data_IF_627659773074
#
_entry.id   IF_627659773074
#
_cell.length_a   1.000
_cell.length_b   1.000
_cell.length_c   1.000
_cell.angle_alpha   90.00
_cell.angle_beta   90.00
_cell.angle_gamma   90.00
#
_symmetry.space_group_name_H-M   'P 1'
#
loop_
_entity.id
_entity.type
_entity.pdbx_description
1 polymer ?
#
# COMPACT_ATOMS: atom_id res chain seq x y z
N UNK A 1 -44.94 1.06 -41.43
CA UNK A 1 -44.62 0.93 -40.57
C UNK A 1 -43.56 -0.18 -39.54
N UNK A 2 -42.58 -0.35 -40.18
CA UNK A 2 -41.59 -1.16 -40.38
C UNK A 2 -40.12 -0.72 -39.72
N UNK A 3 -39.36 0.46 -39.43
CA UNK A 3 -38.31 0.45 -39.15
C UNK A 3 -37.86 0.81 -38.16
N UNK A 4 -38.88 0.80 -37.11
CA UNK A 4 -38.78 1.15 -35.73
C UNK A 4 -38.66 -0.28 -34.55
N UNK A 5 -38.65 -1.22 -35.01
CA UNK A 5 -38.18 -2.48 -34.16
C UNK A 5 -36.80 -2.91 -34.70
N UNK A 6 -36.41 -3.17 -36.00
CA UNK A 6 -35.01 -3.69 -36.27
C UNK A 6 -33.83 -3.16 -35.04
N UNK A 7 -34.19 -1.63 -35.30
CA UNK A 7 -33.15 -0.42 -34.45
C UNK A 7 -32.94 -0.62 -33.14
N UNK A 8 -34.39 -1.02 -32.74
CA UNK A 8 -34.53 -1.32 -31.07
C UNK A 8 -33.56 -3.10 -30.92
N UNK A 9 -33.92 -3.79 -31.85
CA UNK A 9 -33.50 -4.96 -31.79
C UNK A 9 -31.69 -5.16 -31.68
N UNK A 10 -31.34 -3.87 -32.32
CA UNK A 10 -29.90 -3.70 -33.11
C UNK A 10 -29.32 -3.03 -31.69
N UNK A 11 -29.92 -2.31 -31.20
CA UNK A 11 -29.63 -1.64 -29.75
C UNK A 11 -29.66 -2.29 -28.68
N UNK A 12 -30.19 -2.82 -28.35
CA UNK A 12 -30.38 -4.14 -27.45
C UNK A 12 -29.93 -5.21 -27.65
N UNK A 13 -29.28 -5.73 -28.58
CA UNK A 13 -28.11 -6.40 -29.12
C UNK A 13 -26.42 -5.89 -28.86
N UNK A 14 -26.66 -4.50 -29.20
CA UNK A 14 -25.03 -3.33 -28.58
C UNK A 14 -24.98 -3.59 -27.08
N UNK A 15 -25.59 -3.14 -26.27
CA UNK A 15 -26.05 -3.45 -25.13
C UNK A 15 -26.07 -4.73 -24.27
N UNK A 16 -26.10 -5.46 -24.78
CA UNK A 16 -25.94 -7.43 -24.42
C UNK A 16 -24.02 -7.23 -24.66
N UNK A 17 -23.75 -6.91 -25.94
CA UNK A 17 -22.58 -6.92 -25.69
C UNK A 17 -21.72 -6.21 -25.26
N UNK A 18 -22.50 -5.03 -24.69
CA UNK A 18 -21.37 -4.24 -23.64
C UNK A 18 -21.32 -4.83 -22.57
N UNK A 19 -22.43 -4.83 -21.92
CA UNK A 19 -22.59 -6.26 -20.55
C UNK A 19 -21.72 -7.24 -20.56
N UNK A 20 -22.06 -8.31 -21.65
CA UNK A 20 -21.03 -9.31 -21.43
C UNK A 20 -19.23 -9.37 -21.63
N UNK A 21 -19.00 -7.84 -22.42
CA UNK A 21 -17.49 -7.21 -22.44
C UNK A 21 -17.18 -6.63 -20.68
N UNK A 22 -18.36 -5.76 -19.99
CA UNK A 22 -17.73 -5.56 -18.80
C UNK A 22 -17.71 -6.98 -17.80
N UNK A 23 -18.94 -7.33 -18.03
CA UNK A 23 -18.75 -8.66 -17.11
C UNK A 23 -17.64 -9.66 -16.96
N UNK A 24 -17.20 -9.97 -18.59
CA UNK A 24 -16.06 -10.24 -18.56
C UNK A 24 -14.79 -9.60 -18.03
N UNK A 25 -14.42 -8.80 -18.30
CA UNK A 25 -13.57 -7.65 -17.36
C UNK A 25 -13.61 -7.66 -15.96
N UNK A 26 -14.51 -7.87 -15.20
CA UNK A 26 -14.62 -8.10 -14.18
C UNK A 26 -14.46 -9.02 -12.96
N UNK A 27 -15.05 -10.30 -14.39
CA UNK A 27 -14.72 -11.92 -13.65
C UNK A 27 -12.92 -11.71 -13.73
N UNK A 28 -12.28 -11.59 -14.84
CA UNK A 28 -10.48 -10.87 -15.17
C UNK A 28 -10.05 -10.97 -13.77
N UNK A 29 -10.36 -9.39 -13.41
CA UNK A 29 -9.80 -8.57 -12.42
C UNK A 29 -10.12 -9.61 -11.30
N UNK A 30 -11.18 -10.04 -10.59
CA UNK A 30 -11.60 -10.72 -9.63
C UNK A 30 -10.97 -11.72 -9.86
N UNK A 31 -10.49 -12.83 -10.44
CA UNK A 31 -10.05 -14.05 -10.52
C UNK A 31 -8.36 -13.11 -10.90
N UNK A 32 -7.71 -12.19 -10.96
CA UNK A 32 -6.22 -11.92 -10.67
C UNK A 32 -6.08 -11.24 -9.74
N UNK A 33 -7.07 -10.73 -8.44
CA UNK A 33 -7.07 -10.82 -7.19
C UNK A 33 -6.77 -11.61 -6.67
N UNK A 34 -8.07 -13.00 -6.80
CA UNK A 34 -7.75 -14.09 -6.24
C UNK A 34 -6.53 -14.92 -6.55
N UNK A 35 -6.38 -14.83 -7.19
CA UNK A 35 -4.89 -15.45 -7.76
C UNK A 35 -3.84 -14.77 -7.00
N UNK A 36 -3.53 -13.34 -6.89
CA UNK A 36 -2.71 -12.94 -6.27
C UNK A 36 -2.68 -12.77 -4.67
N UNK A 37 -4.03 -13.14 -4.23
CA UNK A 37 -4.14 -13.27 -2.59
C UNK A 37 -4.17 -15.03 -2.32
N UNK A 38 -4.46 -15.84 -3.11
CA UNK A 38 -4.03 -17.00 -3.10
C UNK A 38 -2.73 -17.44 -2.97
N UNK A 39 -1.86 -16.89 -4.13
CA UNK A 39 -0.12 -16.58 -4.03
C UNK A 39 0.78 -16.27 -2.67
N UNK A 40 -0.31 -15.15 -1.82
CA UNK A 40 0.12 -14.71 -0.84
C UNK A 40 -0.06 -16.07 0.21
N UNK A 41 -1.10 -16.27 0.01
CA UNK A 41 -1.67 -17.52 1.18
C UNK A 41 -0.83 -18.54 0.69
N UNK A 42 0.07 -18.65 -0.39
CA UNK A 42 0.68 -20.50 -1.13
C UNK A 42 2.10 -20.32 -0.74
N UNK A 43 2.60 -18.89 -0.45
CA UNK A 43 3.51 -18.59 0.41
C UNK A 43 4.10 -19.02 1.58
N UNK A 44 5.12 -20.07 2.10
CA UNK A 44 5.42 -19.64 3.63
C UNK A 44 6.19 -18.23 3.50
N UNK A 45 6.18 -17.68 4.76
CA UNK A 45 6.94 -16.82 5.23
C UNK A 45 7.93 -16.10 4.50
N UNK A 46 7.92 -15.03 2.89
CA UNK A 46 8.15 -14.17 2.64
C UNK A 46 9.78 -13.95 3.37
N UNK A 47 10.93 -13.90 3.06
CA UNK A 47 12.11 -13.82 3.69
C UNK A 47 12.53 -11.93 4.00
N UNK A 48 11.84 -11.42 2.78
CA UNK A 48 11.49 -10.49 3.42
C UNK A 48 10.41 -9.71 4.70
N UNK A 49 9.27 -10.69 4.82
CA UNK A 49 8.82 -10.38 5.85
C UNK A 49 9.41 -10.62 6.97
N UNK A 50 9.52 -11.90 7.75
CA UNK A 50 10.97 -11.72 8.56
C UNK A 50 11.95 -10.92 9.00
N UNK A 51 12.39 -10.42 8.27
CA UNK A 51 13.33 -9.36 8.13
C UNK A 51 12.89 -8.37 8.92
N UNK A 52 11.32 -7.67 8.27
CA UNK A 52 10.30 -6.97 8.54
C UNK A 52 10.18 -7.33 10.10
N UNK A 53 9.65 -8.48 10.43
CA UNK A 53 8.69 -8.77 11.71
C UNK A 53 9.98 -8.51 12.80
N UNK A 54 10.98 -9.34 12.50
CA UNK A 54 12.29 -8.79 13.24
C UNK A 54 12.60 -7.62 13.58
N UNK A 55 12.76 -6.46 12.74
CA UNK A 55 12.81 -5.41 12.90
C UNK A 55 11.78 -4.45 13.51
N UNK A 56 10.95 -5.71 13.84
CA UNK A 56 9.34 -4.53 14.29
C UNK A 56 8.57 -5.42 15.69
N UNK A 57 9.66 -6.25 16.56
CA UNK A 57 8.86 -7.21 17.34
C UNK A 57 8.39 -6.32 18.20
N UNK A 58 7.04 -6.84 18.89
CA UNK A 58 6.13 -6.50 19.79
C UNK A 58 7.58 -6.43 21.21
N UNK A 59 8.38 -6.96 21.64
CA UNK A 59 9.30 -7.24 22.63
C UNK A 59 10.36 -6.08 22.41
N UNK A 60 10.50 -5.96 21.33
CA UNK A 60 11.55 -3.91 21.34
C UNK A 60 11.42 -3.48 22.38
N UNK A 61 12.47 -2.63 22.99
CA UNK A 61 12.02 -0.93 23.54
C UNK A 61 11.88 -0.24 22.84
N UNK A 62 12.40 -0.07 21.31
CA UNK A 62 12.70 1.03 20.90
C UNK A 62 13.19 0.44 19.42
N UNK A 63 13.03 1.49 18.68
CA UNK A 63 13.60 1.24 16.92
C UNK A 63 15.35 0.86 17.45
N UNK A 64 15.58 -0.93 16.54
CA UNK A 64 16.86 -0.88 15.89
C UNK A 64 17.31 -0.25 15.06
N UNK A 65 17.96 1.29 15.03
CA UNK A 65 18.64 1.50 14.09
C UNK A 65 19.41 1.07 13.04
N UNK A 66 20.36 0.24 13.82
CA UNK A 66 21.37 -0.87 12.80
C UNK A 66 20.59 -1.72 11.83
N UNK A 67 19.62 -2.58 12.66
CA UNK A 67 18.30 -3.01 11.86
C UNK A 67 17.94 -2.34 10.22
N UNK A 68 17.40 -0.83 11.01
CA UNK A 68 16.35 -0.39 10.14
C UNK A 68 17.51 0.22 8.63
N UNK A 69 18.85 0.32 8.97
CA UNK A 69 19.35 0.66 8.34
C UNK A 69 20.18 -0.40 7.62
N UNK A 70 20.94 -1.54 7.84
CA UNK A 70 20.35 -2.84 7.17
C UNK A 70 19.92 -3.01 6.23
N UNK A 71 18.79 -2.83 6.54
CA UNK A 71 17.21 -2.89 5.04
C UNK A 71 17.43 -2.30 4.45
N UNK A 72 17.26 -0.58 4.65
CA UNK A 72 18.25 0.40 3.44
C UNK A 72 19.12 -0.46 2.55
N UNK A 73 20.06 -0.57 3.27
CA UNK A 73 21.42 -0.88 2.38
C UNK A 73 21.10 -2.27 1.42
N UNK A 74 20.63 -3.38 2.24
CA UNK A 74 19.41 -3.90 1.38
C UNK A 74 19.06 -3.93 0.55
N UNK A 75 18.00 -3.07 0.56
CA UNK A 75 16.98 -2.47 -0.60
C UNK A 75 17.70 -1.30 -1.49
N UNK A 76 18.77 -0.87 -1.36
CA UNK A 76 19.83 -0.25 -2.33
C UNK A 76 20.78 -0.77 -3.08
N UNK A 77 21.00 -1.87 -2.69
CA UNK A 77 21.99 -3.30 -3.01
C UNK A 77 21.33 -4.31 -3.90
N UNK A 78 19.97 -3.93 -4.07
CA UNK A 78 18.95 -4.66 -4.60
C UNK A 78 18.95 -6.20 -4.22
N UNK A 79 19.44 -6.47 -3.18
CA UNK A 79 19.36 -7.39 -2.45
C UNK A 79 18.03 -8.21 -1.66
N UNK A 80 16.66 -6.66 -1.73
CA UNK A 80 16.04 -7.52 -1.45
C UNK A 80 15.01 -6.13 -2.02
N UNK A 81 13.48 -6.56 -2.48
CA UNK A 81 12.56 -5.58 -3.09
C UNK A 81 12.13 -4.74 -2.66
N UNK A 82 12.19 -3.35 -3.19
CA UNK A 82 12.00 -2.31 -1.97
C UNK A 82 10.19 -2.53 -2.20
N UNK A 83 9.24 -2.94 -2.89
CA UNK A 83 8.28 -2.98 -2.93
C UNK A 83 7.57 -3.75 -2.23
N UNK A 84 8.29 -5.21 -1.61
CA UNK A 84 8.02 -6.32 -1.06
C UNK A 84 8.41 -5.79 0.36
N UNK A 85 9.52 -4.58 0.83
CA UNK A 85 9.43 -4.35 2.03
C UNK A 85 8.14 -3.46 2.59
N UNK A 86 8.01 -2.78 1.85
CA UNK A 86 7.21 -1.54 2.05
C UNK A 86 6.00 -2.24 1.72
N UNK A 87 4.89 -3.69 0.97
CA UNK A 87 4.22 -4.47 1.91
C UNK A 87 4.35 -4.98 3.15
N UNK A 88 5.21 -5.51 3.63
CA UNK A 88 5.71 -5.82 5.10
C UNK A 88 5.47 -5.29 5.96
N UNK A 89 6.48 -3.67 6.05
CA UNK A 89 5.87 -2.98 6.50
C UNK A 89 4.41 -2.46 7.11
N UNK A 90 3.52 -2.40 5.21
CA UNK A 90 1.98 -2.29 5.70
C UNK A 90 1.15 -3.09 6.60
N UNK A 91 1.28 -4.66 6.79
CA UNK A 91 1.54 -5.55 7.07
C UNK A 91 1.14 -5.23 8.62
N UNK A 92 2.78 -5.14 8.89
CA UNK A 92 2.96 -4.72 10.24
C UNK A 92 2.22 -3.38 10.98
N UNK A 93 1.72 -2.16 9.97
CA UNK A 93 1.14 -0.97 10.54
C UNK A 93 -0.32 -1.56 11.17
N UNK A 94 -0.49 -2.61 10.26
CA UNK A 94 -1.93 -2.93 10.22
C UNK A 94 -2.49 -4.10 11.65
N UNK A 95 -1.13 -4.88 12.56
CA UNK A 95 -1.67 -5.28 13.22
C UNK A 95 -2.41 -4.88 14.66
N UNK A 96 -2.29 -3.65 14.40
CA UNK A 96 -2.82 -2.72 15.72
C UNK A 96 -2.23 -2.80 17.01
N UNK A 97 -0.83 -3.98 17.16
CA UNK A 97 -0.29 -3.82 18.42
C UNK A 97 0.54 -2.53 18.61
N UNK A 98 0.06 -1.79 19.50
CA UNK A 98 1.20 -0.68 20.35
C UNK A 98 2.27 -0.41 19.08
N UNK A 99 3.27 -1.04 19.96
CA UNK A 99 4.61 -1.51 19.47
C UNK A 99 4.78 -1.05 18.69
N UNK A 100 4.61 -2.67 17.70
CA UNK A 100 4.58 -3.18 16.62
C UNK A 100 4.28 -1.79 15.90
N UNK A 101 3.28 -1.39 15.86
CA UNK A 101 2.83 -0.28 14.81
C UNK A 101 3.67 1.05 14.98
N UNK A 102 4.18 1.43 15.86
CA UNK A 102 5.16 2.25 16.02
C UNK A 102 6.66 2.43 15.63
N UNK A 103 6.94 0.85 15.33
CA UNK A 103 8.19 0.40 15.37
C UNK A 103 8.12 0.48 13.29
N UNK A 104 7.16 -0.28 12.67
CA UNK A 104 6.72 0.06 11.60
C UNK A 104 7.00 1.75 11.01
N UNK A 105 6.25 2.14 11.66
CA UNK A 105 6.16 3.47 11.15
C UNK A 105 7.32 4.54 11.50
N UNK A 106 8.37 3.69 12.16
CA UNK A 106 9.61 4.02 12.28
C UNK A 106 10.44 4.09 11.13
N UNK A 107 10.60 2.34 11.52
CA UNK A 107 11.31 1.72 9.88
C UNK A 107 10.77 1.94 8.71
N UNK A 108 9.29 2.60 8.17
CA UNK A 108 8.50 3.56 6.92
C UNK A 108 9.45 4.56 6.42
N UNK A 109 9.76 5.32 7.49
CA UNK A 109 10.30 7.11 7.83
C UNK A 109 11.55 6.51 7.24
N UNK A 110 12.21 5.66 7.81
CA UNK A 110 14.18 5.19 7.46
C UNK A 110 13.73 4.55 5.85
N UNK A 111 12.81 4.04 5.65
CA UNK A 111 13.21 3.39 4.15
C UNK A 111 13.08 4.45 3.30
N UNK A 112 12.27 5.74 3.70
CA UNK A 112 11.44 6.33 3.21
C UNK A 112 12.57 7.45 2.86
N UNK A 113 13.61 8.12 3.77
CA UNK A 113 14.63 8.70 3.92
C UNK A 113 15.75 7.94 3.09
N UNK A 114 16.40 6.82 3.47
CA UNK A 114 17.02 6.43 2.48
C UNK A 114 17.35 5.80 1.32
N UNK A 115 15.93 5.21 0.87
CA UNK A 115 15.63 4.37 -0.71
C UNK A 115 14.93 5.34 -1.89
N UNK A 116 15.74 5.27 -2.90
CA UNK A 116 15.15 6.38 -3.65
C UNK A 116 13.59 6.09 -4.20
N UNK A 117 13.58 4.38 -4.39
CA UNK A 117 12.45 3.59 -4.87
C UNK A 117 11.50 3.81 -3.66
N UNK A 118 11.51 3.86 -2.46
CA UNK A 118 10.61 3.44 -1.26
C UNK A 118 9.15 4.84 -1.36
N UNK A 119 9.70 5.95 -2.14
CA UNK A 119 8.34 6.76 -1.79
C UNK A 119 7.57 6.20 -2.54
N UNK A 120 7.92 6.07 -4.55
CA UNK A 120 6.86 5.37 -5.13
C UNK A 120 6.26 4.14 -4.75
N UNK A 121 6.99 3.37 -3.96
CA UNK A 121 6.23 1.80 -3.08
C UNK A 121 5.09 2.42 -2.30
N UNK A 122 5.39 3.30 -1.41
CA UNK A 122 4.71 3.90 -0.30
C UNK A 122 3.03 4.32 -1.20
N UNK A 123 3.31 5.42 -2.36
CA UNK A 123 1.84 5.46 -3.20
C UNK A 123 1.60 4.13 -3.64
N UNK A 124 2.27 3.04 -4.72
CA UNK A 124 2.18 1.97 -4.90
C UNK A 124 1.22 0.96 -4.05
N UNK A 125 1.82 0.98 -2.94
CA UNK A 125 1.08 -0.06 -2.10
C UNK A 125 0.16 0.64 -1.03
N UNK A 126 -0.35 2.01 -1.57
CA UNK A 126 -2.12 2.96 -0.99
C UNK A 126 -1.49 2.84 0.60
N UNK A 127 -0.17 2.84 1.20
CA UNK A 127 0.09 3.52 2.65
C UNK A 127 -1.14 4.20 3.27
N UNK A 128 -0.97 5.41 2.42
CA UNK A 128 -1.41 6.63 3.06
C UNK A 128 -3.02 6.33 3.30
N UNK A 129 -3.71 5.17 2.50
CA UNK A 129 -4.84 5.12 3.05
C UNK A 129 -5.14 4.13 4.46
N UNK A 130 -3.94 3.31 4.46
CA UNK A 130 -4.17 2.59 5.83
C UNK A 130 -3.65 3.72 7.41
N UNK A 131 -2.59 4.54 7.24
CA UNK A 131 -2.34 5.38 7.88
C UNK A 131 -3.70 6.35 8.18
N UNK A 132 -4.60 7.03 7.05
CA UNK A 132 -5.47 7.72 7.17
C UNK A 132 -6.55 7.05 8.40
N UNK A 133 -6.99 5.41 8.10
CA UNK A 133 -7.83 4.33 8.65
C UNK A 133 -7.11 4.43 10.09
N UNK A 134 -6.02 4.48 10.08
CA UNK A 134 -5.13 4.16 11.51
C UNK A 134 -5.13 5.58 12.61
N UNK A 135 -5.19 6.70 11.41
CA UNK A 135 -5.22 8.41 12.39
C UNK A 135 -7.21 8.09 12.93
N UNK A 136 -8.09 7.95 12.25
CA UNK A 136 -9.43 7.72 12.46
C UNK A 136 -9.75 6.83 13.34
N UNK A 137 -8.87 5.79 13.74
CA UNK A 137 -9.04 4.90 14.46
C UNK A 137 -9.12 5.28 15.96
N UNK A 138 -10.43 5.11 16.95
CA UNK A 138 -9.96 6.04 18.30
C UNK A 138 -9.41 4.75 19.02
N UNK A 139 -9.42 3.63 19.01
CA UNK A 139 -8.48 2.95 19.66
C UNK A 139 -7.48 2.84 19.05
N UNK A 140 -6.40 3.88 18.20
CA UNK A 140 -5.13 3.76 18.01
C UNK A 140 -4.82 5.20 18.85
N UNK A 141 -3.67 4.45 19.72
CA UNK A 141 -2.76 4.91 20.36
C UNK A 141 -2.24 6.44 20.43
N UNK A 142 -2.04 7.31 21.01
CA UNK A 142 -1.86 9.18 20.43
C UNK A 142 -0.57 8.95 20.17
N UNK A 143 0.51 8.12 20.66
CA UNK A 143 1.60 8.45 20.17
C UNK A 143 1.81 7.69 18.48
N UNK A 144 1.12 6.93 18.06
CA UNK A 144 1.03 6.15 16.93
C UNK A 144 0.50 7.19 16.23
N UNK A 145 -0.46 7.52 16.47
CA UNK A 145 -1.51 8.58 15.34
C UNK A 145 -0.97 10.34 15.15
N UNK A 146 0.02 10.35 16.34
CA UNK A 146 0.61 11.90 16.13
C UNK A 146 1.82 11.09 15.13
N UNK A 147 2.59 10.37 15.69
CA UNK A 147 3.63 9.62 14.58
C UNK A 147 2.95 9.40 12.93
N UNK A 148 2.02 9.25 12.65
CA UNK A 148 1.68 9.30 11.27
C UNK A 148 1.00 10.00 10.86
N UNK A 149 0.60 11.18 11.50
CA UNK A 149 0.27 12.57 10.98
C UNK A 149 1.60 13.54 10.42
N UNK A 150 2.63 12.80 11.79
CA UNK A 150 3.73 13.88 11.20
C UNK A 150 4.19 13.53 9.89
N UNK A 151 4.74 11.89 9.65
CA UNK A 151 5.02 11.74 8.40
C UNK A 151 4.49 11.78 7.09
N UNK A 152 2.76 12.31 7.39
CA UNK A 152 1.77 12.68 6.17
C UNK A 152 2.48 14.16 5.58
N UNK A 153 2.54 14.86 6.88
CA UNK A 153 2.86 16.31 6.93
C UNK A 153 4.26 16.65 6.53
N UNK A 154 4.84 15.69 6.92
CA UNK A 154 6.40 15.77 6.36
C UNK A 154 6.60 15.81 4.49
N UNK A 155 5.49 14.64 4.68
CA UNK A 155 5.53 13.91 2.87
C UNK A 155 4.85 15.25 1.55
N UNK A 156 3.82 15.88 2.71
CA UNK A 156 2.62 16.70 1.75
C UNK A 156 4.02 17.73 1.87
N UNK A 157 4.63 18.70 2.62
CA UNK A 157 5.95 20.50 2.55
C UNK A 157 7.01 19.63 1.86
N UNK A 158 7.32 18.49 1.42
CA UNK A 158 8.24 18.10 0.20
C UNK A 158 7.87 17.82 -1.16
N UNK A 159 7.51 18.98 -1.02
CA UNK A 159 6.37 19.36 -2.09
C UNK A 159 7.35 19.58 -3.89
N UNK A 160 8.81 19.48 -3.63
CA UNK A 160 9.74 19.34 -4.73
C UNK A 160 9.93 17.97 -5.61
N UNK A 161 9.62 16.54 -4.77
CA UNK A 161 9.39 14.98 -4.85
C UNK A 161 8.23 14.54 -5.70
N UNK A 162 6.86 15.31 -5.16
CA UNK A 162 5.65 15.29 -5.08
C UNK A 162 4.70 15.85 -6.98
N UNK A 163 5.31 16.37 -7.53
CA UNK A 163 5.23 16.97 -8.36
C UNK A 163 4.52 15.77 -9.82
N UNK A 164 5.04 14.46 -9.87
CA UNK A 164 4.44 13.47 -10.53
C UNK A 164 3.43 12.28 -9.97
N UNK A 165 2.65 12.98 -8.89
CA UNK A 165 1.40 11.96 -8.34
C UNK A 165 -0.20 13.03 -8.46
N UNK A 166 -0.68 12.37 -9.48
CA UNK A 166 -2.04 13.17 -10.04
C UNK A 166 -2.68 13.14 -7.97
N UNK A 167 -2.72 11.86 -7.70
CA UNK A 167 -3.67 11.69 -6.34
C UNK A 167 -2.90 12.73 -5.18
N UNK A 168 -2.13 13.34 -5.26
CA UNK A 168 -1.83 13.84 -4.04
C UNK A 168 -2.25 14.99 -4.23
N UNK A 169 -2.15 15.88 -5.77
CA UNK A 169 -3.20 17.20 -5.77
C UNK A 169 -4.66 17.08 -5.69
N UNK A 170 -5.64 15.85 -5.83
CA UNK A 170 -6.75 16.03 -5.67
C UNK A 170 -7.62 16.07 -3.96
N UNK A 171 -6.16 15.58 -2.96
CA UNK A 171 -6.56 14.80 -1.76
C UNK A 171 -6.55 16.43 -0.85
N UNK A 172 -5.28 17.04 -0.92
CA UNK A 172 -4.68 18.03 -0.37
C UNK A 172 -4.50 19.21 -0.50
N UNK A 173 -5.44 20.17 -1.50
CA UNK A 173 -6.28 21.84 -1.93
C UNK A 173 -7.14 21.92 -1.59
#
# INVERSE_FOLDING_TARGET
>A
MGDNLMDKVSALGEKLKISGAEVGRKVTEGMSSMSFKVKELLQGQNEVDKIVEEATMETMDGPDWASNLEICDMVNNEKINSQEVIRAIKKRIMLKNPRVQYLALVLLETCVKNCEKAFSEVASERILDEMVKMIDDPQTIVNNRNKALTLIEQWGESTEQLRYLPVFEETYK
#
